data_IF_151779627566
#
_entry.id   IF_151779627566
#
_cell.length_a   1.000
_cell.length_b   1.000
_cell.length_c   1.000
_cell.angle_alpha   90.00
_cell.angle_beta   90.00
_cell.angle_gamma   90.00
#
_symmetry.space_group_name_H-M   'P 1'
#
loop_
_entity.id
_entity.type
_entity.pdbx_description
1 polymer ?
#
# COMPACT_ATOMS: atom_id res chain seq x y z
N UNK A 1 8.63 25.83 -16.01
CA UNK A 1 7.07 25.65 -15.60
C UNK A 1 6.42 24.59 -16.14
N UNK A 2 6.05 23.48 -15.58
CA UNK A 2 5.89 22.01 -15.79
C UNK A 2 4.21 21.84 -15.74
N UNK A 3 3.76 21.96 -16.82
CA UNK A 3 2.35 21.63 -17.28
C UNK A 3 1.69 20.94 -16.08
N UNK A 4 0.65 21.32 -15.41
CA UNK A 4 -0.02 20.54 -14.81
C UNK A 4 -0.90 19.90 -15.52
N UNK A 5 -0.74 18.74 -15.51
CA UNK A 5 -2.18 17.81 -16.45
C UNK A 5 -3.51 18.14 -16.33
N UNK A 6 -4.55 18.11 -16.91
CA UNK A 6 -5.67 18.36 -16.76
C UNK A 6 -6.66 17.89 -15.31
N UNK A 7 -5.59 16.73 -14.67
CA UNK A 7 -6.34 16.15 -13.54
C UNK A 7 -5.80 16.79 -11.99
N UNK A 8 -4.45 17.37 -12.07
CA UNK A 8 -3.90 17.97 -11.44
C UNK A 8 -4.76 19.83 -11.19
N UNK A 9 -5.33 20.23 -12.54
CA UNK A 9 -5.46 21.58 -12.27
C UNK A 9 -7.41 21.41 -11.45
N UNK A 10 -7.61 20.29 -12.32
CA UNK A 10 -9.19 19.51 -11.49
C UNK A 10 -9.25 19.27 -10.13
N UNK A 11 -7.87 18.39 -9.48
CA UNK A 11 -8.20 18.54 -8.46
C UNK A 11 -7.79 19.66 -7.73
N UNK A 12 -6.53 20.36 -7.94
CA UNK A 12 -6.76 21.88 -7.70
C UNK A 12 -7.95 22.75 -6.95
N UNK A 13 -8.43 22.58 -7.89
CA UNK A 13 -10.18 22.94 -8.52
C UNK A 13 -10.82 22.88 -7.25
N UNK A 14 -11.35 21.19 -6.88
CA UNK A 14 -11.69 21.10 -6.24
C UNK A 14 -11.40 21.19 -4.74
N UNK A 15 -10.03 21.43 -4.65
CA UNK A 15 -9.99 21.66 -2.71
C UNK A 15 -9.64 22.94 -2.94
N UNK A 16 -9.69 23.75 -3.31
CA UNK A 16 -10.22 25.37 -3.11
C UNK A 16 -12.03 25.37 -2.98
N UNK A 17 -12.66 24.53 -3.58
CA UNK A 17 -14.18 24.51 -3.24
C UNK A 17 -14.52 23.95 -2.12
N UNK A 18 -13.63 23.08 -1.86
CA UNK A 18 -13.73 21.85 -0.11
C UNK A 18 -13.69 23.21 0.93
N UNK A 19 -12.43 23.67 0.71
CA UNK A 19 -11.86 25.39 1.70
C UNK A 19 -12.94 26.22 1.42
N UNK A 20 -13.68 26.61 0.58
CA UNK A 20 -14.88 27.69 0.62
C UNK A 20 -15.88 27.47 1.75
N UNK A 21 -16.21 25.46 0.79
CA UNK A 21 -17.61 25.18 1.48
C UNK A 21 -17.07 24.75 2.97
N UNK A 22 -16.47 24.88 3.43
CA UNK A 22 -15.48 24.48 5.39
C UNK A 22 -15.99 25.70 5.55
N UNK A 23 -15.21 26.83 4.93
CA UNK A 23 -15.31 28.26 5.70
C UNK A 23 -17.03 29.05 5.79
N UNK A 24 -17.52 28.86 4.67
CA UNK A 24 -19.00 29.00 4.93
C UNK A 24 -19.54 28.20 5.97
N UNK A 25 -19.48 26.99 6.38
CA UNK A 25 -19.81 26.66 7.36
C UNK A 25 -19.45 27.02 8.64
N UNK A 26 -18.06 27.33 8.69
CA UNK A 26 -17.72 28.04 10.07
C UNK A 26 -18.76 29.58 10.29
N UNK A 27 -18.45 30.32 9.52
CA UNK A 27 -19.28 31.28 9.38
C UNK A 27 -21.17 31.43 9.69
N UNK A 28 -21.62 30.18 9.00
CA UNK A 28 -22.89 29.77 8.72
C UNK A 28 -23.42 29.97 10.90
N UNK A 29 -24.58 30.33 11.13
CA UNK A 29 -25.14 30.22 12.43
C UNK A 29 -26.43 28.64 12.41
N UNK A 30 -26.46 28.65 11.01
CA UNK A 30 -27.52 27.93 11.26
C UNK A 30 -27.17 26.45 10.57
N UNK A 31 -27.34 25.58 12.27
CA UNK A 31 -27.04 23.95 12.04
C UNK A 31 -27.34 23.41 10.67
N UNK A 32 -28.72 23.46 10.08
CA UNK A 32 -29.23 22.41 8.85
C UNK A 32 -28.22 23.19 7.17
N UNK A 33 -27.77 24.92 7.26
CA UNK A 33 -27.00 25.20 6.47
C UNK A 33 -25.45 24.30 6.62
N UNK A 34 -25.15 24.82 7.79
CA UNK A 34 -23.25 24.10 8.33
C UNK A 34 -23.42 22.41 7.85
N UNK A 35 -24.57 22.05 8.22
CA UNK A 35 -24.56 19.83 7.47
C UNK A 35 -24.65 20.35 5.99
N UNK A 36 -25.42 21.03 5.50
CA UNK A 36 -25.71 20.88 3.96
C UNK A 36 -23.95 21.27 3.99
N UNK A 37 -23.03 22.06 3.49
CA UNK A 37 -22.22 22.52 3.31
C UNK A 37 -20.75 21.38 3.19
N UNK A 38 -21.21 20.79 4.72
CA UNK A 38 -20.14 19.89 5.07
C UNK A 38 -20.64 18.17 4.02
N UNK A 39 -21.72 18.20 3.85
CA UNK A 39 -22.35 16.98 2.69
C UNK A 39 -21.62 17.41 1.28
N UNK A 40 -21.92 18.67 0.85
CA UNK A 40 -21.32 19.14 0.04
C UNK A 40 -19.69 18.86 -0.16
N UNK A 41 -18.77 19.07 0.81
CA UNK A 41 -17.56 19.40 1.05
C UNK A 41 -17.03 17.85 0.87
N UNK A 42 -17.55 16.92 1.57
CA UNK A 42 -17.30 15.81 1.68
C UNK A 42 -17.82 15.03 0.17
N UNK A 43 -18.74 15.25 -0.90
CA UNK A 43 -19.31 14.75 -1.94
C UNK A 43 -17.99 15.15 -3.11
N UNK A 44 -17.26 16.46 -2.53
CA UNK A 44 -16.43 16.92 -3.68
C UNK A 44 -14.76 16.47 -3.42
N UNK A 45 -14.42 15.98 -2.22
CA UNK A 45 -13.51 15.23 -1.57
C UNK A 45 -13.86 13.59 -1.84
N UNK A 46 -15.21 13.14 -2.05
CA UNK A 46 -15.00 11.72 -2.73
C UNK A 46 -14.32 11.90 -4.51
N UNK A 47 -14.93 12.99 -4.61
CA UNK A 47 -14.58 13.21 -6.51
C UNK A 47 -13.00 13.36 -6.52
N UNK A 48 -12.33 14.05 -5.54
CA UNK A 48 -10.87 14.07 -5.32
C UNK A 48 -9.95 12.41 -5.59
N UNK A 49 -10.79 11.88 -4.38
CA UNK A 49 -9.82 10.73 -3.92
C UNK A 49 -10.42 9.57 -5.64
N UNK A 50 -11.42 9.78 -5.81
CA UNK A 50 -11.45 8.98 -7.53
C UNK A 50 -10.73 9.51 -8.66
N UNK A 51 -10.22 11.02 -8.61
CA UNK A 51 -9.55 11.51 -9.93
C UNK A 51 -8.33 10.67 -9.45
N UNK A 52 -7.20 10.87 -7.90
CA UNK A 52 -6.44 10.65 -7.59
C UNK A 52 -5.66 8.81 -8.36
N UNK A 53 -6.81 8.10 -8.10
CA UNK A 53 -6.98 6.84 -8.45
C UNK A 53 -6.79 6.34 -10.01
N UNK A 54 -7.32 7.40 -10.80
CA UNK A 54 -7.00 7.36 -12.64
C UNK A 54 -5.98 7.45 -12.93
N UNK A 55 -4.84 8.15 -11.78
CA UNK A 55 -3.13 8.33 -12.44
C UNK A 55 -2.53 7.64 -12.16
N UNK A 56 -2.97 6.89 -11.71
CA UNK A 56 -1.56 5.20 -12.02
C UNK A 56 -2.47 3.49 -12.34
N UNK A 57 -2.59 3.40 -13.45
CA UNK A 57 -2.97 2.40 -13.63
C UNK A 57 -1.65 1.36 -13.97
N UNK A 58 -1.84 0.17 -12.93
CA UNK A 58 -1.88 -1.67 -13.47
C UNK A 58 -2.54 -2.25 -11.96
N UNK A 59 -3.43 -3.03 -12.93
CA UNK A 59 -4.76 -3.57 -11.68
C UNK A 59 -4.04 -4.48 -10.59
N UNK A 60 -5.03 -4.46 -9.64
CA UNK A 60 -5.55 -5.52 -8.86
C UNK A 60 -6.04 -5.09 -7.49
N UNK A 61 -7.48 -4.99 -7.83
CA UNK A 61 -8.57 -5.11 -6.36
C UNK A 61 -8.18 -4.58 -5.02
N UNK A 62 -8.61 -3.65 -5.11
CA UNK A 62 -9.53 -3.08 -3.51
C UNK A 62 -10.40 -3.80 -3.15
N UNK A 63 -10.08 -4.51 -2.14
CA UNK A 63 -10.78 -5.29 -1.16
C UNK A 63 -10.18 -4.86 0.34
N UNK A 64 -10.59 -5.15 1.63
CA UNK A 64 -10.12 -4.91 2.71
C UNK A 64 -9.19 -4.18 3.35
N UNK A 65 -9.73 -3.01 4.23
CA UNK A 65 -9.86 -3.30 5.44
C UNK A 65 -9.14 -3.77 6.67
N UNK A 66 -8.56 -3.17 7.65
CA UNK A 66 -7.84 -3.83 8.44
C UNK A 66 -8.66 -4.92 9.61
N UNK A 67 -8.68 -6.20 8.62
CA UNK A 67 -8.51 -7.54 9.03
C UNK A 67 -7.48 -8.23 8.11
N UNK A 68 -7.07 -9.31 8.88
CA UNK A 68 -6.54 -10.35 8.18
C UNK A 68 -5.17 -10.54 7.13
N UNK A 69 -4.17 -10.14 7.82
CA UNK A 69 -2.66 -11.07 7.05
C UNK A 69 -2.96 -12.14 6.81
N UNK A 70 -4.04 -13.20 6.07
CA UNK A 70 -4.02 -14.27 6.34
C UNK A 70 -3.18 -15.02 5.28
N UNK A 71 -2.81 -14.61 4.16
CA UNK A 71 -2.09 -14.93 3.16
C UNK A 71 -0.62 -14.50 2.82
N UNK A 72 0.14 -15.83 2.27
CA UNK A 72 1.41 -15.71 1.75
C UNK A 72 1.72 -14.08 1.34
N UNK A 73 1.20 -13.90 0.22
CA UNK A 73 1.07 -13.08 -1.37
C UNK A 73 0.76 -11.85 -0.38
N UNK A 74 -0.30 -11.89 0.83
CA UNK A 74 -0.67 -10.20 1.56
C UNK A 74 0.80 -10.33 2.57
N UNK A 75 0.81 -10.85 2.68
CA UNK A 75 2.45 -10.36 3.86
C UNK A 75 3.85 -9.96 3.02
N UNK A 76 3.88 -11.19 2.00
CA UNK A 76 5.01 -10.49 0.90
C UNK A 76 4.71 -9.43 0.17
N UNK A 77 3.56 -8.46 0.05
CA UNK A 77 3.10 -7.84 -0.84
C UNK A 77 3.65 -6.16 0.91
N UNK A 78 3.03 -6.89 1.70
CA UNK A 78 3.70 -5.87 2.76
C UNK A 78 4.66 -5.78 2.91
N UNK A 79 5.87 -7.39 3.28
CA UNK A 79 7.24 -6.75 3.17
C UNK A 79 8.13 -6.10 2.38
N UNK A 80 7.72 -6.19 0.86
CA UNK A 80 8.06 -5.38 -0.58
C UNK A 80 7.78 -4.43 -0.25
N UNK A 81 6.75 -3.63 0.22
CA UNK A 81 6.22 -2.12 0.02
C UNK A 81 7.05 -1.50 1.37
N UNK A 82 7.03 -2.18 2.51
CA UNK A 82 7.50 -1.77 4.30
C UNK A 82 9.46 -1.12 3.83
N UNK A 83 9.95 -2.20 3.11
CA UNK A 83 11.47 -1.77 2.37
C UNK A 83 11.47 -1.05 1.72
N UNK A 84 10.34 -0.60 0.86
CA UNK A 84 10.95 0.12 -0.72
C UNK A 84 11.46 -0.70 -1.54
N UNK A 85 10.95 -2.28 -1.54
CA UNK A 85 11.59 -3.42 -2.66
C UNK A 85 11.32 -3.38 -3.48
N UNK A 86 11.61 -3.51 -5.05
CA UNK A 86 10.77 -3.77 -6.13
C UNK A 86 10.84 -5.39 -6.04
N UNK A 87 9.46 -6.33 -6.91
CA UNK A 87 9.70 -7.61 -7.32
C UNK A 87 11.47 -7.92 -7.94
N UNK A 88 11.77 -6.67 -8.85
CA UNK A 88 12.96 -7.19 -9.99
C UNK A 88 14.01 -7.27 -8.33
N UNK A 89 14.23 -6.37 -7.64
CA UNK A 89 15.31 -6.25 -7.03
C UNK A 89 15.18 -7.64 -5.61
N UNK A 90 14.15 -7.78 -5.24
CA UNK A 90 13.73 -9.57 -4.48
C UNK A 90 14.63 -10.41 -5.82
N UNK A 91 14.09 -10.56 -7.13
CA UNK A 91 14.49 -11.80 -8.16
C UNK A 91 16.37 -11.56 -7.65
N UNK A 92 16.43 -10.30 -8.32
CA UNK A 92 18.33 -10.30 -7.98
C UNK A 92 18.63 -11.06 -6.86
N UNK A 93 17.98 -10.87 -5.46
CA UNK A 93 18.53 -11.29 -4.45
C UNK A 93 18.67 -12.67 -3.98
N UNK A 94 17.47 -13.11 -4.33
CA UNK A 94 17.12 -14.38 -4.35
C UNK A 94 17.37 -15.31 -5.21
N UNK A 95 17.52 -14.88 -6.41
CA UNK A 95 17.97 -15.94 -7.55
C UNK A 95 16.18 -16.65 -8.45
N UNK A 96 15.64 -16.24 -7.20
CA UNK A 96 14.37 -16.17 -7.64
C UNK A 96 13.76 -15.42 -8.71
N UNK A 97 12.78 -16.38 -9.89
CA UNK A 97 12.38 -15.32 -11.45
C UNK A 97 11.73 -14.24 -10.26
N UNK A 98 11.57 -13.03 -10.98
CA UNK A 98 10.75 -11.80 -10.86
C UNK A 98 9.29 -12.49 -11.00
N UNK A 99 8.68 -13.44 -12.42
CA UNK A 99 7.66 -13.63 -12.81
C UNK A 99 7.41 -14.98 -11.51
N UNK A 100 8.01 -15.81 -11.30
CA UNK A 100 7.80 -16.74 -9.81
C UNK A 100 7.50 -15.65 -8.51
N UNK A 101 8.34 -14.69 -8.03
CA UNK A 101 8.04 -13.32 -7.10
C UNK A 101 6.28 -13.13 -7.51
N UNK A 102 6.25 -12.77 -8.92
CA UNK A 102 4.72 -11.90 -9.14
C UNK A 102 4.05 -12.82 -8.59
N UNK A 103 3.43 -14.30 -8.76
CA UNK A 103 2.92 -15.27 -8.92
C UNK A 103 2.66 -15.58 -7.34
N UNK A 104 3.60 -15.52 -6.62
CA UNK A 104 3.28 -15.56 -5.33
C UNK A 104 3.40 -14.27 -4.81
N UNK A 105 3.54 -13.17 -5.01
CA UNK A 105 2.16 -11.78 -4.44
C UNK A 105 0.99 -11.67 -4.71
N UNK A 106 0.70 -12.11 -6.27
CA UNK A 106 -0.20 -12.21 -6.36
C UNK A 106 -1.66 -13.70 -6.02
N UNK A 107 -0.65 -14.44 -5.17
CA UNK A 107 -1.25 -16.07 -4.73
C UNK A 107 -2.06 -16.95 -5.60
N UNK A 108 -1.48 -16.83 -7.06
CA UNK A 108 -1.37 -17.63 -7.89
C UNK A 108 -0.79 -19.10 -7.26
N UNK A 109 0.51 -19.10 -6.82
CA UNK A 109 1.11 -20.13 -5.97
C UNK A 109 0.63 -20.15 -4.66
N UNK A 110 0.25 -20.85 -4.11
CA UNK A 110 -0.99 -20.94 -2.72
C UNK A 110 0.20 -21.39 -1.99
N UNK A 111 1.17 -22.51 -2.46
CA UNK A 111 2.24 -23.38 -1.83
C UNK A 111 3.71 -23.02 -1.86
N UNK A 112 4.24 -22.32 -1.38
CA UNK A 112 5.62 -21.34 -1.47
C UNK A 112 6.66 -22.46 -0.77
N UNK A 113 7.28 -23.33 -1.05
CA UNK A 113 8.53 -24.26 -1.19
C UNK A 113 9.01 -23.66 0.50
N UNK A 114 9.48 -24.01 1.60
CA UNK A 114 10.27 -23.88 2.31
C UNK A 114 11.73 -22.86 2.12
N UNK A 115 12.60 -23.79 0.73
CA UNK A 115 13.75 -22.91 0.61
C UNK A 115 13.26 -21.38 -0.21
N UNK A 116 12.50 -21.53 -0.44
CA UNK A 116 12.17 -19.63 -1.24
C UNK A 116 11.97 -19.06 -0.50
N UNK A 117 10.70 -19.12 0.22
CA UNK A 117 10.36 -18.62 1.46
C UNK A 117 11.53 -18.12 2.66
N UNK A 118 12.53 -19.17 2.76
CA UNK A 118 13.31 -18.60 3.79
C UNK A 118 14.54 -17.79 3.23
N UNK A 119 15.08 -17.94 1.55
CA UNK A 119 15.34 -17.15 0.80
C UNK A 119 14.91 -15.60 0.95
N UNK A 120 13.53 -15.65 0.66
CA UNK A 120 12.59 -14.00 0.55
C UNK A 120 12.78 -13.20 2.26
N UNK A 121 12.33 -14.39 2.57
CA UNK A 121 12.80 -13.73 4.77
C UNK A 121 14.03 -13.60 4.75
N UNK A 122 15.51 -13.58 4.60
CA UNK A 122 16.56 -13.56 4.78
C UNK A 122 16.70 -12.23 3.73
N UNK A 123 16.54 -12.32 2.58
CA UNK A 123 16.60 -11.03 1.47
C UNK A 123 15.58 -9.77 2.07
N UNK A 124 14.39 -9.85 2.59
CA UNK A 124 13.75 -8.94 3.44
C UNK A 124 14.07 -8.65 4.68
N UNK A 125 14.80 -9.19 5.23
CA UNK A 125 15.51 -8.86 6.64
C UNK A 125 13.81 -9.34 7.67
N UNK A 126 13.08 -10.19 7.46
CA UNK A 126 11.73 -10.39 8.14
C UNK A 126 11.76 -11.84 8.35
N UNK A 127 11.02 -12.56 9.65
CA UNK A 127 11.02 -13.48 10.22
C UNK A 127 10.16 -14.37 9.18
N UNK A 128 11.02 -15.18 9.12
CA UNK A 128 10.34 -16.88 8.20
C UNK A 128 8.77 -17.07 8.62
N UNK A 129 8.69 -17.01 10.16
CA UNK A 129 7.67 -17.78 10.55
C UNK A 129 6.70 -16.72 10.71
N UNK A 130 6.77 -15.53 10.66
CA UNK A 130 6.04 -14.43 9.92
C UNK A 130 5.50 -14.70 8.35
N UNK A 131 6.22 -14.45 7.81
CA UNK A 131 6.25 -14.36 6.32
C UNK A 131 5.26 -16.06 6.01
N UNK A 132 5.42 -16.44 6.35
CA UNK A 132 4.83 -18.42 5.91
C UNK A 132 3.01 -18.36 6.48
N UNK A 133 3.39 -17.84 8.04
CA UNK A 133 2.21 -18.53 8.80
C UNK A 133 1.49 -16.87 9.21
N UNK A 134 1.67 -15.68 9.27
CA UNK A 134 1.48 -14.63 9.91
C UNK A 134 1.42 -14.77 11.84
N UNK A 135 2.39 -15.60 12.01
CA UNK A 135 2.84 -16.16 13.49
C UNK A 135 3.78 -14.85 13.87
N UNK A 136 3.88 -14.79 15.18
CA UNK A 136 4.80 -13.96 15.87
C UNK A 136 4.84 -12.69 15.56
N UNK A 137 6.36 -11.97 15.77
CA UNK A 137 6.31 -10.40 15.26
C UNK A 137 7.30 -10.38 13.54
N UNK A 138 6.73 -9.38 12.88
CA UNK A 138 7.22 -9.16 11.54
C UNK A 138 9.00 -9.17 11.35
N UNK A 139 9.79 -8.93 12.58
CA UNK A 139 11.16 -8.59 12.73
C UNK A 139 11.66 -9.40 13.53
N UNK A 140 12.09 -10.38 13.78
CA UNK A 140 13.06 -11.04 14.51
C UNK A 140 14.03 -10.37 15.14
N UNK A 141 13.82 -9.41 16.75
CA UNK A 141 14.64 -9.14 17.06
C UNK A 141 15.76 -10.14 17.73
N UNK A 142 16.53 -10.43 16.91
CA UNK A 142 18.10 -10.84 17.09
C UNK A 142 18.72 -11.21 15.90
N UNK A 143 19.87 -10.82 15.34
CA UNK A 143 20.38 -10.90 14.14
C UNK A 143 21.11 -11.50 15.06
N UNK A 144 21.61 -13.04 14.09
CA UNK A 144 23.09 -13.62 14.45
C UNK A 144 23.33 -12.99 13.29
N UNK A 145 24.47 -11.82 13.55
CA UNK A 145 25.44 -11.21 13.01
C UNK A 145 26.14 -12.56 12.20
N UNK A 146 26.30 -12.68 11.15
CA UNK A 146 27.05 -13.97 10.34
C UNK A 146 28.43 -13.63 11.11
N UNK A 147 29.10 -14.32 11.54
CA UNK A 147 30.03 -14.68 12.21
C UNK A 147 30.38 -14.94 11.01
N UNK A 148 31.91 -14.84 10.14
CA UNK A 148 32.42 -15.14 9.29
C UNK A 148 33.81 -15.89 10.53
N UNK A 149 33.36 -17.41 10.11
CA UNK A 149 34.15 -18.12 11.58
C UNK A 149 34.30 -18.99 10.63
N UNK A 150 35.50 -19.47 9.55
CA UNK A 150 36.26 -20.62 9.35
C UNK A 150 37.47 -19.93 7.96
#
# INVERSE_FOLDING_TARGET
MSALNHNGIKIQLLSNQISTLLFCALESSSSMEVQTLIEMAIEKNEVIKSELNHAQIKPETTKNTIASQNSFADRLKFALKEQSVTQGMLADWTGISQSTISSMATGKIKDVDTPRAEAIAKALDVSFIWLMHGEGGIYGHDFPTQNNGA
#
